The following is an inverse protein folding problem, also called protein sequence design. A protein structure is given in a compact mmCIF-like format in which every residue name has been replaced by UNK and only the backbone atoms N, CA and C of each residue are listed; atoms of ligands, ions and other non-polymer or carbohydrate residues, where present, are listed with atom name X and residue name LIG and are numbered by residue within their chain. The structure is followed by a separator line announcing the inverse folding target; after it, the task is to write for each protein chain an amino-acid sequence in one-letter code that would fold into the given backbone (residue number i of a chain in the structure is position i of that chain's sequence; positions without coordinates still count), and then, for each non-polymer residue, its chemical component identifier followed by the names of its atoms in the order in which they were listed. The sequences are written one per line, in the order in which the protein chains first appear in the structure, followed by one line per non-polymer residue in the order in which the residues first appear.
data_IF_032465697149
#
_entry.id   IF_032465697149
#
_cell.length_a   1.000
_cell.length_b   1.000
_cell.length_c   1.000
_cell.angle_alpha   90.00
_cell.angle_beta   90.00
_cell.angle_gamma   90.00
#
_symmetry.space_group_name_H-M   'P 1'
#
loop_
_entity.id
_entity.type
_entity.pdbx_description
1 polymer ?
#
# COMPACT_ATOMS: atom_id res chain seq x y z
N UNK A 1 -13.92 1.65 26.06
CA UNK A 1 -12.70 2.04 25.10
C UNK A 1 -11.37 1.04 25.08
N UNK A 2 -11.40 0.39 24.18
CA UNK A 2 -9.98 -0.77 24.14
C UNK A 2 -8.73 0.52 23.34
N UNK A 3 -7.91 0.21 24.43
CA UNK A 3 -6.66 0.69 24.33
C UNK A 3 -5.30 0.06 23.75
N UNK A 4 -4.88 0.41 23.18
CA UNK A 4 -3.76 -0.79 21.99
C UNK A 4 -2.68 0.10 22.63
N UNK A 5 -1.84 -1.35 23.96
CA UNK A 5 -0.64 -0.75 24.13
C UNK A 5 0.36 -2.00 23.53
N UNK A 6 1.46 -1.13 23.47
CA UNK A 6 2.86 -1.96 22.45
C UNK A 6 3.78 -2.63 23.37
N UNK A 7 3.88 -3.76 23.08
CA UNK A 7 4.87 -4.62 24.55
C UNK A 7 5.91 -5.20 22.98
N UNK A 8 7.43 -5.20 23.86
CA UNK A 8 8.22 -5.93 22.69
C UNK A 8 7.38 -7.82 22.65
N UNK A 9 7.78 -7.94 21.76
CA UNK A 9 6.87 -9.41 21.00
C UNK A 9 8.11 -9.99 21.21
N UNK A 10 9.39 -9.95 21.04
CA UNK A 10 10.64 -10.65 20.59
C UNK A 10 11.96 -10.14 21.77
N UNK A 11 11.85 -11.39 22.89
CA UNK A 11 13.47 -10.54 23.23
C UNK A 11 14.49 -11.03 22.48
N UNK A 12 15.18 -10.74 21.27
CA UNK A 12 16.50 -10.84 20.77
C UNK A 12 17.35 -10.86 22.00
N UNK A 13 17.70 -12.34 22.07
CA UNK A 13 19.00 -12.90 22.34
C UNK A 13 20.12 -13.11 21.08
N UNK A 14 19.86 -12.11 20.22
CA UNK A 14 20.91 -12.31 18.98
C UNK A 14 22.22 -11.38 20.17
N UNK A 15 23.04 -12.10 20.15
CA UNK A 15 24.07 -11.58 20.22
C UNK A 15 25.21 -11.20 18.74
N UNK A 16 24.90 -9.89 18.69
CA UNK A 16 26.10 -9.76 17.02
C UNK A 16 27.18 -9.57 17.77
N UNK A 17 27.93 -10.88 16.84
CA UNK A 17 29.44 -10.68 17.32
C UNK A 17 30.13 -9.31 16.90
N UNK A 18 30.45 -9.02 17.81
CA UNK A 18 31.34 -7.88 17.43
C UNK A 18 32.59 -7.98 17.10
N UNK A 19 32.54 -7.87 14.95
CA UNK A 19 33.18 -8.41 14.17
C UNK A 19 34.20 -6.61 14.53
N UNK A 20 35.82 -6.80 14.93
CA UNK A 20 36.46 -5.36 14.74
C UNK A 20 36.18 -5.20 13.58
N UNK A 21 35.84 -3.62 12.91
CA UNK A 21 35.59 -2.89 12.72
C UNK A 21 37.19 -2.51 12.25
N UNK A 22 38.35 -3.14 10.90
CA UNK A 22 39.29 -2.56 10.63
C UNK A 22 38.83 -0.76 9.91
N UNK A 23 39.44 0.11 10.26
CA UNK A 23 39.48 1.13 10.02
C UNK A 23 39.58 1.36 8.78
N UNK A 24 39.31 0.76 7.44
CA UNK A 24 39.42 1.14 5.72
C UNK A 24 39.31 2.42 5.44
N UNK A 25 40.53 3.35 5.36
CA UNK A 25 40.76 4.43 4.92
C UNK A 25 40.20 4.27 3.22
N UNK A 26 38.97 4.61 3.05
CA UNK A 26 38.38 4.31 1.45
C UNK A 26 37.69 5.80 1.54
N UNK A 27 38.77 6.33 0.40
CA UNK A 27 38.04 8.00 -0.43
C UNK A 27 36.57 8.34 -0.55
N UNK A 28 35.48 7.61 0.59
CA UNK A 28 34.00 8.20 0.57
C UNK A 28 33.16 9.37 0.80
N UNK A 29 32.50 9.85 0.58
CA UNK A 29 31.69 10.87 1.05
C UNK A 29 31.95 11.41 2.14
N UNK A 30 31.95 10.52 3.37
CA UNK A 30 32.49 10.66 4.98
C UNK A 30 31.35 10.58 5.99
N UNK A 31 30.15 9.92 4.82
CA UNK A 31 29.57 9.38 5.35
C UNK A 31 29.03 8.08 5.08
N UNK A 32 28.62 7.15 6.62
CA UNK A 32 28.22 5.72 6.28
C UNK A 32 27.14 5.68 5.80
N UNK A 33 26.32 6.07 4.16
CA UNK A 33 24.97 5.91 3.75
C UNK A 33 25.00 4.41 2.92
N UNK A 34 24.48 4.69 1.97
CA UNK A 34 23.64 3.39 0.88
C UNK A 34 24.44 3.94 -0.32
N UNK A 35 25.14 4.65 -0.66
CA UNK A 35 26.06 5.23 -1.97
C UNK A 35 27.03 4.71 -2.49
N UNK A 36 26.96 4.10 -3.73
CA UNK A 36 27.67 3.13 -4.50
C UNK A 36 29.18 3.41 -3.81
N UNK A 37 29.72 4.57 -3.77
CA UNK A 37 30.84 5.04 -3.51
C UNK A 37 31.42 4.43 -1.55
N UNK A 38 30.35 4.27 -0.94
CA UNK A 38 30.62 3.75 0.58
C UNK A 38 30.30 2.52 0.84
N UNK A 39 29.56 1.93 -0.05
CA UNK A 39 28.87 0.97 0.26
C UNK A 39 29.74 -0.45 -0.10
N UNK A 40 30.93 -0.13 -1.14
CA UNK A 40 32.24 -0.89 -2.12
C UNK A 40 32.82 -2.01 -0.70
N UNK A 41 32.31 -3.07 -0.50
CA UNK A 41 33.08 -3.91 0.42
C UNK A 41 32.25 -3.62 1.89
N UNK A 42 31.18 -3.53 1.77
CA UNK A 42 30.15 -3.26 3.16
C UNK A 42 29.25 -4.41 3.07
N UNK A 43 28.53 -5.38 3.84
CA UNK A 43 28.02 -6.19 4.37
C UNK A 43 26.75 -5.88 5.12
N UNK A 44 25.91 -6.26 4.59
CA UNK A 44 24.15 -6.43 5.29
C UNK A 44 23.70 -8.21 5.51
N UNK A 45 22.91 -7.96 6.47
CA UNK A 45 22.05 -9.52 6.20
C UNK A 45 21.14 -9.68 5.24
N UNK A 46 21.42 -10.65 5.13
CA UNK A 46 20.64 -10.77 3.77
C UNK A 46 19.62 -12.18 4.16
N UNK A 47 18.52 -12.02 3.81
CA UNK A 47 17.82 -12.68 4.01
C UNK A 47 16.54 -13.20 2.38
N UNK A 48 16.90 -14.21 2.32
CA UNK A 48 16.91 -15.30 0.78
C UNK A 48 15.87 -16.24 0.64
N UNK A 49 14.59 -15.71 0.57
CA UNK A 49 13.03 -15.95 0.52
C UNK A 49 12.44 -17.50 -0.88
N UNK A 50 12.40 -18.11 -0.29
CA UNK A 50 11.57 -19.16 -1.21
C UNK A 50 11.08 -18.82 -2.24
N UNK A 51 11.04 -19.23 -3.90
CA UNK A 51 10.02 -18.60 -5.24
C UNK A 51 8.68 -19.60 -4.69
N UNK A 52 7.87 -19.69 -3.94
CA UNK A 52 6.80 -20.34 -3.81
C UNK A 52 5.97 -20.45 -5.10
N UNK A 53 5.32 -21.22 -6.35
CA UNK A 53 4.61 -20.96 -6.94
C UNK A 53 2.94 -21.73 -7.02
N UNK A 54 2.98 -21.91 -6.20
CA UNK A 54 1.36 -22.10 -5.39
C UNK A 54 0.98 -21.98 -4.28
N UNK A 55 -0.21 -21.48 -4.25
CA UNK A 55 -1.20 -21.24 -3.40
C UNK A 55 -1.18 -22.45 -2.97
N UNK A 56 -0.73 -22.72 -1.64
CA UNK A 56 -1.04 -24.21 -0.93
C UNK A 56 -2.50 -24.16 -0.37
N UNK A 57 -3.57 -24.79 -0.81
CA UNK A 57 -4.73 -25.31 -0.49
C UNK A 57 -5.11 -25.16 0.93
N UNK A 58 -6.34 -24.60 1.31
CA UNK A 58 -7.01 -24.33 2.80
C UNK A 58 -6.74 -25.73 3.50
N UNK A 59 -6.95 -26.83 2.93
CA UNK A 59 -7.12 -28.52 3.21
C UNK A 59 -6.28 -28.88 4.22
N UNK A 60 -5.12 -28.01 5.19
CA UNK A 60 -4.29 -28.89 5.91
C UNK A 60 -4.28 -27.58 7.16
N UNK A 61 -5.04 -26.94 7.68
CA UNK A 61 -5.16 -25.91 8.46
C UNK A 61 -6.75 -26.44 8.82
N UNK A 62 -7.29 -27.49 9.35
CA UNK A 62 -8.61 -27.75 10.15
C UNK A 62 -7.93 -29.12 11.16
N UNK A 63 -7.16 -28.24 12.39
CA UNK A 63 -7.28 -29.23 13.31
C UNK A 63 -6.21 -28.57 14.32
N UNK A 64 -6.21 -27.44 14.93
CA UNK A 64 -6.06 -27.07 16.00
C UNK A 64 -6.41 -25.76 16.46
N UNK A 65 -7.19 -26.05 17.56
CA UNK A 65 -7.93 -25.06 18.46
C UNK A 65 -6.77 -24.37 19.37
N UNK A 66 -7.02 -23.16 19.47
CA UNK A 66 -6.23 -22.60 20.39
C UNK A 66 -4.93 -22.11 20.53
N UNK A 67 -3.82 -22.59 19.57
CA UNK A 67 -1.98 -22.04 19.44
C UNK A 67 -2.19 -20.77 18.60
N UNK A 68 -1.75 -20.04 19.46
CA UNK A 68 -0.72 -18.88 18.64
C UNK A 68 0.11 -19.44 16.94
N UNK A 69 -0.39 -19.08 16.20
CA UNK A 69 0.80 -19.29 14.97
C UNK A 69 2.10 -18.98 15.22
N UNK A 70 3.02 -19.94 14.81
CA UNK A 70 3.94 -19.64 15.09
C UNK A 70 5.00 -18.94 14.73
N UNK A 71 5.83 -18.12 15.12
CA UNK A 71 6.40 -16.66 14.66
C UNK A 71 7.63 -17.36 13.53
N UNK A 72 6.84 -16.91 12.14
CA UNK A 72 7.90 -17.32 11.19
C UNK A 72 9.35 -16.47 11.69
N UNK A 73 10.10 -17.20 11.32
CA UNK A 73 11.85 -16.79 11.22
C UNK A 73 12.11 -15.44 10.69
N UNK A 74 10.99 -15.19 9.24
CA UNK A 74 11.38 -13.05 8.88
C UNK A 74 10.44 -12.32 9.70
N UNK A 75 9.59 -12.85 10.66
CA UNK A 75 8.61 -11.81 11.78
C UNK A 75 9.53 -11.41 12.86
N UNK A 76 10.42 -13.02 13.36
CA UNK A 76 11.12 -12.71 14.51
C UNK A 76 12.62 -11.75 14.35
N UNK A 77 13.19 -12.21 12.37
CA UNK A 77 14.17 -11.22 12.40
C UNK A 77 13.66 -9.70 12.14
N UNK A 78 12.68 -9.28 11.46
CA UNK A 78 12.14 -8.00 11.42
C UNK A 78 11.92 -7.20 12.41
N UNK A 79 11.20 -7.74 13.74
CA UNK A 79 11.64 -7.29 15.10
C UNK A 79 12.22 -6.81 15.88
N UNK A 80 13.76 -8.19 15.74
CA UNK A 80 14.54 -8.01 16.49
C UNK A 80 15.31 -6.93 16.54
N UNK A 81 15.62 -6.60 14.82
CA UNK A 81 16.08 -6.20 13.83
C UNK A 81 15.69 -4.42 14.27
N UNK A 82 14.70 -4.07 14.24
CA UNK A 82 14.05 -3.17 14.42
C UNK A 82 13.70 -2.69 15.87
N UNK A 83 13.79 -3.41 16.80
CA UNK A 83 14.46 -3.36 18.49
C UNK A 83 15.33 -2.96 18.65
N UNK A 84 16.41 -3.59 18.13
CA UNK A 84 18.13 -3.09 18.07
C UNK A 84 17.90 -1.89 17.91
N UNK A 85 17.61 -1.43 16.38
CA UNK A 85 17.29 0.41 15.95
C UNK A 85 16.80 1.12 17.02
N UNK A 86 15.89 0.74 17.60
CA UNK A 86 14.80 1.44 18.98
C UNK A 86 15.95 2.00 19.80
N UNK A 87 16.58 0.48 20.58
CA UNK A 87 17.40 0.74 21.66
C UNK A 87 18.84 1.59 21.44
N UNK A 88 19.08 1.60 19.74
CA UNK A 88 20.34 2.36 19.16
C UNK A 88 19.84 3.94 19.11
N UNK A 89 18.55 4.16 19.40
CA UNK A 89 18.01 5.33 19.16
C UNK A 89 18.40 5.97 17.92
N UNK A 90 17.92 5.46 16.68
CA UNK A 90 18.15 5.42 15.77
C UNK A 90 16.75 6.11 15.17
N UNK A 91 15.60 6.54 15.92
CA UNK A 91 14.37 6.80 15.52
C UNK A 91 14.05 8.22 15.92
N UNK A 92 13.30 9.15 15.30
CA UNK A 92 13.39 10.74 15.65
C UNK A 92 12.36 10.76 16.71
N UNK A 93 11.79 9.51 17.12
CA UNK A 93 11.01 9.73 18.25
C UNK A 93 10.21 8.21 18.82
N UNK A 94 9.99 7.78 20.17
CA UNK A 94 9.52 7.10 20.33
C UNK A 94 7.82 6.51 20.07
N UNK A 95 7.60 5.54 18.96
CA UNK A 95 6.39 5.18 18.67
C UNK A 95 5.53 4.33 19.57
N UNK A 96 6.61 3.63 20.75
CA UNK A 96 5.60 3.37 21.60
C UNK A 96 4.55 3.97 22.85
N UNK A 97 5.22 4.80 22.71
CA UNK A 97 4.54 6.28 23.91
C UNK A 97 3.37 6.82 22.91
N UNK A 98 3.16 6.74 21.77
CA UNK A 98 1.73 7.16 21.10
C UNK A 98 0.80 6.50 21.75
N UNK A 99 -0.31 7.29 22.54
CA UNK A 99 -1.71 6.50 22.59
C UNK A 99 -2.59 6.63 21.27
N UNK A 100 -2.75 5.41 21.27
CA UNK A 100 -3.88 4.51 20.36
C UNK A 100 -4.98 3.92 20.72
N UNK A 101 -6.07 4.38 20.23
CA UNK A 101 -7.55 3.79 20.77
C UNK A 101 -8.07 3.39 19.37
N UNK A 102 -9.28 2.33 19.61
CA UNK A 102 -10.24 2.01 18.91
C UNK A 102 -11.23 3.01 19.23
N UNK A 103 -11.98 3.46 17.94
CA UNK A 103 -13.07 4.84 17.97
C UNK A 103 -14.07 3.73 18.53
N UNK A 104 -15.18 4.19 19.20
CA UNK A 104 -16.31 3.58 19.80
C UNK A 104 -16.88 3.95 18.24
N UNK A 105 -18.08 2.93 18.25
CA UNK A 105 -18.75 2.73 17.09
C UNK A 105 -19.11 1.92 16.18
N UNK A 106 -19.47 1.48 15.03
CA UNK A 106 -19.91 0.65 14.20
C UNK A 106 -18.42 0.06 13.66
N UNK A 107 -17.85 0.78 12.55
CA UNK A 107 -17.00 0.73 11.84
C UNK A 107 -15.36 0.12 13.00
N UNK A 108 -14.94 0.44 13.99
CA UNK A 108 -14.54 0.59 14.70
C UNK A 108 -12.59 1.21 14.04
N UNK A 109 -12.94 2.42 13.63
CA UNK A 109 -11.77 2.95 13.19
C UNK A 109 -10.69 3.44 14.55
N UNK A 110 -9.60 3.12 14.24
CA UNK A 110 -8.41 3.50 15.12
C UNK A 110 -8.06 5.02 15.03
N UNK A 111 -7.38 5.33 16.02
CA UNK A 111 -7.43 6.79 16.09
C UNK A 111 -5.90 6.39 16.95
N UNK A 112 -4.78 6.87 16.49
CA UNK A 112 -3.34 6.94 17.44
C UNK A 112 -3.16 8.85 17.35
N UNK A 113 -2.54 9.28 18.48
CA UNK A 113 -1.89 10.04 18.46
C UNK A 113 -1.09 10.20 18.36
N UNK A 114 0.10 11.20 17.08
CA UNK A 114 1.30 11.08 17.07
C UNK A 114 1.84 12.61 16.96
N UNK A 115 1.70 13.05 17.79
CA UNK A 115 2.27 14.69 17.76
C UNK A 115 4.00 15.17 17.24
N UNK A 116 4.44 14.27 17.41
CA UNK A 116 6.17 14.58 17.01
C UNK A 116 6.36 14.26 15.39
N UNK A 117 5.48 13.07 14.71
CA UNK A 117 5.87 12.86 13.14
C UNK A 117 5.52 13.96 12.81
N UNK A 118 4.70 14.72 12.43
CA UNK A 118 4.63 15.73 11.15
C UNK A 118 5.84 17.04 11.29
N UNK A 119 6.05 17.05 12.58
CA UNK A 119 7.09 17.95 13.09
C UNK A 119 8.79 17.69 12.32
N UNK A 120 8.35 16.42 12.19
CA UNK A 120 9.80 15.65 12.15
C UNK A 120 9.97 14.97 10.64
N UNK A 121 8.33 14.82 10.11
CA UNK A 121 8.32 14.08 8.37
C UNK A 121 9.38 15.23 7.63
N UNK A 122 9.74 14.53 6.81
CA UNK A 122 10.02 15.91 5.56
C UNK A 122 9.24 16.02 4.80
N UNK A 123 9.37 17.13 4.35
CA UNK A 123 7.91 17.63 3.47
C UNK A 123 7.89 16.67 1.99
N UNK A 124 6.70 17.03 1.42
CA UNK A 124 6.51 16.64 -0.05
C UNK A 124 7.09 17.97 -0.44
N UNK A 125 8.05 16.93 -1.77
CA UNK A 125 8.94 18.38 -2.70
C UNK A 125 8.69 17.75 -4.56
N UNK A 126 7.16 17.15 -4.32
CA UNK A 126 6.70 16.82 -5.43
C UNK A 126 5.43 17.05 -6.18
N UNK A 127 5.16 17.16 -7.41
CA UNK A 127 3.98 17.22 -7.45
C UNK A 127 2.94 16.35 -7.31
N UNK A 128 2.07 17.85 -6.81
CA UNK A 128 0.72 16.52 -6.28
C UNK A 128 -0.50 15.84 -7.59
N UNK A 129 -0.42 16.88 -8.70
CA UNK A 129 -1.63 16.58 -9.86
C UNK A 129 -0.55 15.78 -10.89
N UNK A 130 0.45 14.92 -10.62
CA UNK A 130 1.12 14.02 -11.18
C UNK A 130 1.91 12.45 -10.93
N UNK A 131 1.35 11.73 -11.03
CA UNK A 131 1.26 10.37 -10.75
C UNK A 131 2.82 9.78 -10.94
N UNK A 132 2.96 10.01 -12.10
CA UNK A 132 4.70 9.85 -13.18
C UNK A 132 5.10 10.73 -12.82
N UNK A 133 6.25 10.78 -12.23
CA UNK A 133 7.40 11.54 -12.32
C UNK A 133 8.85 11.22 -12.03
N UNK A 134 9.96 11.66 -12.94
CA UNK A 134 11.26 11.48 -12.98
C UNK A 134 11.85 11.28 -11.86
N UNK A 135 12.83 10.24 -11.45
CA UNK A 135 13.84 10.49 -10.54
C UNK A 135 14.55 11.55 -10.61
N UNK A 136 14.34 12.00 -9.41
CA UNK A 136 16.00 13.18 -9.24
C UNK A 136 16.37 13.01 -7.99
N UNK A 137 17.88 12.49 -8.52
CA UNK A 137 18.72 12.42 -7.36
C UNK A 137 19.29 13.79 -6.46
N UNK A 138 19.11 15.23 -6.67
CA UNK A 138 18.91 16.05 -6.12
C UNK A 138 18.37 15.64 -4.73
N UNK A 139 17.19 15.09 -4.96
CA UNK A 139 16.01 15.13 -3.82
C UNK A 139 16.24 14.12 -2.92
N UNK A 140 15.99 13.84 -1.79
CA UNK A 140 16.31 12.79 -0.84
C UNK A 140 15.94 11.69 -1.59
N UNK A 141 16.54 11.05 -1.60
CA UNK A 141 16.20 8.92 -1.92
C UNK A 141 16.70 8.27 -0.89
N UNK A 142 16.41 6.82 -1.08
CA UNK A 142 16.84 5.91 0.01
C UNK A 142 18.43 5.72 -0.39
N UNK A 143 19.10 6.09 -1.15
CA UNK A 143 20.72 5.89 -1.65
C UNK A 143 21.56 6.80 -0.28
N UNK A 144 20.71 7.56 0.10
CA UNK A 144 21.36 8.64 0.93
C UNK A 144 20.74 8.64 2.75
N UNK A 145 20.65 6.57 2.91
CA UNK A 145 20.09 6.27 4.45
C UNK A 145 21.52 6.55 4.79
N UNK A 146 21.43 5.62 6.07
CA UNK A 146 22.65 5.37 7.06
C UNK A 146 22.50 4.09 6.80
N UNK A 147 23.74 3.02 6.66
CA UNK A 147 23.72 2.01 6.41
C UNK A 147 23.57 1.29 7.67
N UNK A 148 23.34 1.80 8.77
CA UNK A 148 22.48 1.16 9.82
C UNK A 148 21.33 1.18 10.33
N UNK A 149 20.83 2.17 9.41
CA UNK A 149 18.82 1.96 8.98
C UNK A 149 18.60 1.11 8.36
N UNK A 150 19.12 0.18 7.50
CA UNK A 150 19.26 -0.93 6.98
C UNK A 150 19.27 -2.39 7.59
N UNK A 151 18.17 -3.03 7.91
CA UNK A 151 17.78 -4.09 8.46
C UNK A 151 18.42 -5.27 7.81
N UNK A 152 18.52 -5.78 6.32
CA UNK A 152 18.86 -6.93 5.85
C UNK A 152 18.25 -6.71 4.29
N UNK A 153 19.28 -7.05 3.40
CA UNK A 153 18.88 -7.09 1.73
C UNK A 153 17.68 -8.65 1.92
N UNK A 154 16.80 -8.37 1.22
CA UNK A 154 15.57 -9.59 0.73
C UNK A 154 15.34 -9.56 -0.34
N UNK A 155 15.98 -10.98 -0.72
CA UNK A 155 16.14 -11.36 -2.29
C UNK A 155 15.68 -12.56 -2.08
N UNK A 156 15.43 -13.07 -3.39
CA UNK A 156 15.03 -14.36 -3.61
C UNK A 156 15.88 -15.47 -3.70
N UNK A 157 15.64 -16.55 -2.69
CA UNK A 157 16.51 -17.91 -3.20
C UNK A 157 17.10 -18.40 -4.24
N UNK A 158 18.15 -18.69 -4.75
CA UNK A 158 18.69 -19.55 -6.17
C UNK A 158 17.86 -20.94 -5.73
N UNK A 159 18.23 -21.86 -4.37
CA UNK A 159 18.33 -23.25 -3.99
C UNK A 159 16.93 -23.31 -3.87
N UNK A 160 15.69 -22.66 -3.93
CA UNK A 160 14.08 -22.42 -3.71
C UNK A 160 13.94 -22.95 -2.20
N UNK A 161 15.02 -22.56 -1.04
CA UNK A 161 14.74 -22.86 0.50
C UNK A 161 14.96 -21.61 0.93
N UNK A 162 14.41 -21.30 1.94
CA UNK A 162 14.63 -20.11 2.93
C UNK A 162 15.80 -20.11 3.59
N UNK A 163 17.21 -19.20 3.38
CA UNK A 163 18.09 -19.00 3.96
C UNK A 163 18.68 -17.54 4.35
N UNK A 164 19.18 -17.70 5.61
CA UNK A 164 19.59 -16.38 6.07
C UNK A 164 21.15 -16.25 6.04
N UNK A 165 21.54 -15.37 5.99
CA UNK A 165 23.27 -15.11 5.94
C UNK A 165 23.13 -13.75 6.79
N UNK A 166 23.99 -14.09 7.89
CA UNK A 166 24.05 -12.60 8.99
C UNK A 166 25.09 -11.82 8.48
N UNK A 167 26.06 -11.75 7.41
CA UNK A 167 26.71 -10.76 6.59
C UNK A 167 27.31 -11.50 5.38
N UNK A 168 25.96 -10.70 4.27
CA UNK A 168 26.86 -11.33 2.74
C UNK A 168 27.41 -10.11 2.68
N UNK A 169 27.66 -10.12 1.44
CA UNK A 169 28.21 -8.77 0.29
C UNK A 169 27.32 -8.01 0.00
N UNK A 170 26.90 -6.99 -0.57
CA UNK A 170 26.28 -6.33 -1.30
C UNK A 170 26.87 -6.22 -2.70
N UNK A 171 25.96 -7.11 -3.40
CA UNK A 171 26.32 -6.80 -4.42
C UNK A 171 25.19 -5.15 -5.27
N UNK A 172 26.63 -4.95 -5.99
CA UNK A 172 26.09 -3.09 -6.18
C UNK A 172 25.81 -3.37 -7.53
N UNK A 173 26.09 -4.37 -8.52
CA UNK A 173 25.88 -4.55 -9.97
C UNK A 173 24.44 -5.24 -10.31
N UNK A 174 23.52 -6.07 -9.23
CA UNK A 174 22.06 -6.45 -9.42
C UNK A 174 21.78 -5.65 -8.46
N UNK A 175 22.01 -4.63 -7.88
CA UNK A 175 21.31 -3.86 -7.29
C UNK A 175 20.09 -4.13 -6.46
N UNK A 176 20.54 -4.97 -5.18
CA UNK A 176 19.70 -5.71 -4.42
C UNK A 176 18.51 -4.83 -3.51
N UNK A 177 17.26 -5.44 -3.26
CA UNK A 177 16.27 -4.95 -2.62
C UNK A 177 16.89 -5.09 -1.19
N UNK A 178 16.31 -3.60 -0.28
CA UNK A 178 16.50 -3.95 1.24
C UNK A 178 15.50 -3.86 1.49
N UNK A 179 15.20 -3.77 3.49
CA UNK A 179 14.36 -3.72 4.46
C UNK A 179 15.21 -2.28 5.49
N UNK A 180 14.82 -1.25 4.83
CA UNK A 180 15.38 -0.63 6.35
C UNK A 180 14.53 0.03 7.30
N UNK A 181 14.53 0.80 8.50
CA UNK A 181 14.07 1.21 9.35
C UNK A 181 12.87 2.74 8.61
N UNK A 182 11.55 2.77 9.15
CA UNK A 182 11.25 4.47 8.83
C UNK A 182 10.99 5.24 10.12
N UNK A 183 12.43 5.76 10.24
CA UNK A 183 12.66 6.64 11.30
C UNK A 183 12.16 7.52 11.80
N UNK A 184 10.78 7.79 11.18
CA UNK A 184 9.62 8.66 11.97
C UNK A 184 8.51 7.53 11.63
N UNK A 185 8.28 6.40 12.84
CA UNK A 185 7.69 5.53 12.43
C UNK A 185 5.86 5.77 13.28
N UNK A 186 5.10 4.84 12.30
CA UNK A 186 3.55 5.46 12.35
C UNK A 186 3.50 3.98 13.49
N UNK A 187 3.98 3.13 13.53
CA UNK A 187 3.54 2.25 14.19
C UNK A 187 4.92 0.99 14.78
N UNK A 188 4.83 0.34 15.38
CA UNK A 188 5.48 -1.02 16.01
C UNK A 188 6.10 -1.59 15.02
N UNK A 189 7.35 -1.95 14.36
CA UNK A 189 7.96 -2.56 13.53
C UNK A 189 7.74 -1.99 12.49
N UNK A 190 7.65 -0.76 11.84
CA UNK A 190 7.19 0.28 10.72
C UNK A 190 8.71 0.30 10.04
N UNK A 191 8.66 -0.26 8.69
CA UNK A 191 10.29 -0.27 7.82
C UNK A 191 9.44 -0.16 6.65
N UNK A 192 10.11 0.16 5.91
CA UNK A 192 10.29 0.22 4.16
C UNK A 192 11.15 -1.07 3.48
N UNK A 193 10.01 -1.60 2.33
CA UNK A 193 10.76 -2.52 1.36
C UNK A 193 10.89 -1.57 0.03
N UNK A 194 12.64 -1.51 -0.06
CA UNK A 194 12.94 -0.68 -0.89
C UNK A 194 13.54 -1.37 -2.18
N UNK A 195 12.84 -1.85 -3.47
CA UNK A 195 13.27 -2.68 -3.94
C UNK A 195 14.43 -2.26 -5.10
N UNK A 196 15.28 -3.14 -5.53
CA UNK A 196 16.33 -2.28 -6.42
C UNK A 196 17.15 -1.05 -6.07
N UNK A 197 17.87 -0.95 -5.01
CA UNK A 197 17.98 0.57 -4.39
C UNK A 197 18.98 0.93 -5.11
N UNK A 198 19.71 0.97 -6.01
CA UNK A 198 20.77 1.44 -6.95
C UNK A 198 20.11 1.58 -8.22
N UNK A 199 18.71 1.06 -8.73
CA UNK A 199 18.30 1.29 -9.76
C UNK A 199 17.46 2.67 -9.67
N UNK A 200 17.57 3.02 -8.47
CA UNK A 200 16.97 5.05 -8.10
C UNK A 200 15.50 4.86 -8.73
N UNK A 201 14.42 3.85 -8.95
CA UNK A 201 13.43 3.72 -9.74
C UNK A 201 12.37 4.70 -8.65
N UNK A 202 11.82 5.38 -9.77
CA UNK A 202 10.92 5.96 -9.35
C UNK A 202 9.58 5.55 -8.39
N UNK A 203 8.80 6.03 -8.02
CA UNK A 203 8.11 5.76 -7.03
C UNK A 203 6.75 5.69 -8.02
N UNK A 204 6.99 4.01 -8.47
CA UNK A 204 5.88 3.73 -9.42
C UNK A 204 5.67 2.33 -9.16
N UNK A 205 4.45 1.32 -9.29
CA UNK A 205 4.82 -0.08 -9.51
C UNK A 205 5.13 -0.72 -10.99
N UNK A 206 6.09 -1.94 -10.77
CA UNK A 206 6.03 -2.35 -11.73
C UNK A 206 5.82 -3.77 -11.19
N UNK A 207 5.61 -4.72 -12.30
CA UNK A 207 5.66 -6.65 -11.73
C UNK A 207 6.13 -7.09 -10.84
N UNK A 208 7.60 -6.61 -11.27
CA UNK A 208 8.54 -7.97 -10.50
C UNK A 208 8.70 -6.98 -8.64
N UNK A 209 8.52 -5.73 -8.86
CA UNK A 209 8.44 -5.02 -7.74
C UNK A 209 7.21 -5.18 -6.63
N UNK A 210 6.14 -5.77 -7.38
CA UNK A 210 5.06 -5.77 -6.68
C UNK A 210 5.14 -7.15 -5.83
N UNK A 211 5.46 -7.92 -6.56
CA UNK A 211 5.82 -9.58 -6.04
C UNK A 211 6.44 -9.49 -5.54
N UNK A 212 7.44 -9.04 -5.22
CA UNK A 212 8.80 -8.57 -4.08
C UNK A 212 7.57 -8.59 -2.83
N UNK A 213 6.86 -7.13 -2.99
CA UNK A 213 6.30 -7.05 -1.52
C UNK A 213 5.22 -8.05 -1.20
N UNK A 214 4.61 -8.64 -2.45
CA UNK A 214 3.71 -10.27 -2.01
C UNK A 214 4.48 -10.94 -1.17
N UNK A 215 5.82 -11.31 -1.83
CA UNK A 215 6.68 -12.35 -1.33
C UNK A 215 6.90 -11.90 0.86
N UNK A 216 7.36 -10.73 0.84
CA UNK A 216 7.47 -10.20 2.31
C UNK A 216 6.26 -10.32 2.84
N UNK A 217 4.72 -10.18 2.48
CA UNK A 217 3.54 -10.43 3.05
C UNK A 217 3.87 -11.75 3.94
N UNK A 218 3.76 -12.99 2.73
CA UNK A 218 3.59 -14.33 2.74
C UNK A 218 4.57 -14.86 3.62
N UNK A 219 6.09 -14.27 3.63
CA UNK A 219 6.51 -14.84 4.11
C UNK A 219 7.10 -14.07 5.81
N UNK A 220 6.15 -13.21 5.79
CA UNK A 220 5.97 -12.66 7.62
C UNK A 220 4.81 -13.54 7.91
N UNK A 221 3.85 -14.21 7.09
CA UNK A 221 3.38 -15.35 7.63
C UNK A 221 2.19 -14.74 8.70
N UNK A 222 2.46 -13.36 9.09
CA UNK A 222 1.73 -12.83 10.18
C UNK A 222 0.87 -11.85 9.85
N UNK A 223 -0.40 -12.43 10.36
CA UNK A 223 -1.81 -11.52 9.68
C UNK A 223 -2.06 -10.02 10.52
N UNK A 224 -1.41 -9.46 11.25
CA UNK A 224 -1.13 -8.42 11.48
C UNK A 224 -0.27 -7.16 11.15
N UNK A 225 0.54 -8.15 10.36
CA UNK A 225 1.68 -7.55 9.27
C UNK A 225 1.08 -7.07 8.28
N UNK A 226 0.96 -5.89 7.69
CA UNK A 226 0.30 -5.24 6.58
C UNK A 226 1.49 -4.16 5.95
N UNK A 227 1.25 -4.30 4.58
CA UNK A 227 2.22 -3.34 3.70
C UNK A 227 1.24 -2.46 3.15
N UNK A 228 1.84 -0.98 2.94
CA UNK A 228 0.45 -0.51 1.85
C UNK A 228 2.08 0.64 0.98
N UNK A 229 1.28 0.49 -0.09
CA UNK A 229 1.61 1.64 -0.60
C UNK A 229 1.27 3.01 -1.50
N UNK A 230 2.03 4.07 -1.40
CA UNK A 230 1.09 5.10 -1.67
C UNK A 230 1.88 5.81 -3.30
N UNK A 231 1.06 6.18 -4.22
CA UNK A 231 1.17 7.05 -5.35
C UNK A 231 1.81 8.32 -5.09
N UNK A 232 2.33 8.79 -6.07
CA UNK A 232 2.76 10.38 -6.11
C UNK A 232 1.28 11.08 -6.18
N UNK A 233 1.05 11.93 -5.93
CA UNK A 233 -0.33 11.90 -5.82
C UNK A 233 -1.33 11.95 -4.50
N UNK A 234 -1.12 10.42 -4.09
CA UNK A 234 -1.59 10.15 -3.30
C UNK A 234 -0.95 9.92 -1.77
N UNK A 235 -0.21 11.24 -1.35
CA UNK A 235 0.84 11.36 -0.22
C UNK A 235 1.83 10.39 0.02
N UNK A 236 2.12 9.69 -1.16
CA UNK A 236 4.15 9.67 -1.26
C UNK A 236 4.82 10.69 -1.11
N UNK A 237 5.79 10.99 -0.35
CA UNK A 237 5.92 12.17 0.12
C UNK A 237 8.17 11.90 -0.66
N UNK A 238 8.41 10.54 -0.89
CA UNK A 238 9.79 10.36 -1.47
C UNK A 238 9.35 9.87 -3.04
N UNK A 239 9.40 10.14 -4.14
CA UNK A 239 10.16 9.50 -5.14
C UNK A 239 11.08 8.67 -5.34
N UNK A 240 11.01 7.54 -5.26
CA UNK A 240 12.23 6.17 -4.99
C UNK A 240 11.02 5.34 -4.29
N UNK A 241 10.80 4.00 -5.19
CA UNK A 241 10.12 3.28 -4.87
C UNK A 241 10.04 2.26 -3.65
N UNK A 242 9.65 2.16 -2.87
CA UNK A 242 9.38 2.02 -2.13
C UNK A 242 7.93 1.30 -1.32
N UNK A 243 7.46 0.08 -0.42
CA UNK A 243 6.47 0.07 0.19
C UNK A 243 6.46 0.29 1.46
N UNK A 244 5.67 0.09 2.36
CA UNK A 244 5.81 0.61 4.01
C UNK A 244 4.46 -0.81 4.67
N UNK A 245 5.51 -1.24 5.81
CA UNK A 245 4.93 -2.44 6.31
C UNK A 245 4.83 -1.95 7.72
N UNK A 246 3.94 -2.35 8.23
CA UNK A 246 4.02 -2.08 10.14
C UNK A 246 3.44 -3.44 11.13
N UNK A 247 3.16 -3.61 12.22
CA UNK A 247 2.72 -4.60 13.12
C UNK A 247 1.44 -3.51 13.80
N UNK A 248 0.18 -3.99 13.27
CA UNK A 248 -0.55 -3.55 14.59
C UNK A 248 -1.69 -4.80 14.59
N UNK A 249 -1.73 -5.04 16.09
CA UNK A 249 -2.86 -5.97 16.67
C UNK A 249 -3.71 -6.62 16.82
N UNK A 250 -4.83 -5.15 15.96
CA UNK A 250 -6.27 -5.28 15.17
C UNK A 250 -6.22 -5.67 14.09
N UNK A 251 -7.87 -6.14 13.90
CA UNK A 251 -8.24 -5.67 12.36
C UNK A 251 -8.03 -4.42 11.65
N UNK A 252 -7.82 -3.89 11.05
CA UNK A 252 -8.42 -2.96 9.69
C UNK A 252 -9.86 -2.54 10.13
N UNK A 253 -10.18 -1.41 10.30
CA UNK A 253 -11.90 -1.02 10.14
C UNK A 253 -12.13 -2.24 8.26
N UNK A 254 -11.31 -1.54 7.12
CA UNK A 254 -11.37 -1.96 6.05
C UNK A 254 -11.08 -2.86 5.93
N UNK A 255 -10.76 -4.30 6.38
CA UNK A 255 -10.14 -5.61 6.54
C UNK A 255 -11.80 -6.82 6.72
N UNK A 256 -12.81 -6.00 7.65
CA UNK A 256 -14.05 -6.60 7.84
C UNK A 256 -15.47 -6.18 6.85
N UNK A 257 -14.76 -4.89 6.09
CA UNK A 257 -15.50 -4.34 5.18
C UNK A 257 -16.28 -5.25 4.11
N UNK A 258 -17.89 -5.33 3.90
CA UNK A 258 -18.51 -5.96 2.90
C UNK A 258 -18.11 -6.17 1.10
N UNK A 259 -18.19 -7.07 1.16
CA UNK A 259 -17.38 -6.97 -0.42
C UNK A 259 -18.55 -7.58 -1.48
N UNK A 260 -18.43 -7.04 -2.35
CA UNK A 260 -19.62 -7.29 -3.86
C UNK A 260 -19.00 -7.84 -4.74
N UNK A 261 -18.44 -8.90 -4.84
CA UNK A 261 -18.08 -10.09 -6.38
C UNK A 261 -18.86 -9.19 -7.04
N UNK A 262 -17.57 -9.24 -8.00
CA UNK A 262 -17.70 -8.58 -9.63
C UNK A 262 -17.52 -9.70 -10.61
N UNK A 263 -16.20 -9.93 -10.41
CA UNK A 263 -15.98 -11.10 -11.53
C UNK A 263 -14.82 -12.20 -11.02
N UNK A 264 -14.41 -13.02 -12.02
CA UNK A 264 -13.15 -13.83 -11.60
C UNK A 264 -12.49 -13.60 -12.67
N UNK A 265 -10.68 -13.74 -12.87
CA UNK A 265 -10.57 -13.51 -14.23
C UNK A 265 -9.44 -15.14 -13.92
N UNK A 266 -9.11 -14.66 -15.45
CA UNK A 266 -7.76 -16.16 -15.53
C UNK A 266 -6.63 -16.09 -14.54
N UNK A 267 -6.28 -17.18 -13.85
CA UNK A 267 -5.67 -17.41 -12.75
C UNK A 267 -6.45 -17.67 -11.42
N UNK A 268 -7.62 -17.46 -11.63
CA UNK A 268 -8.48 -17.39 -10.62
C UNK A 268 -8.37 -16.66 -9.35
N UNK A 269 -8.10 -15.08 -9.47
CA UNK A 269 -7.90 -14.38 -8.95
C UNK A 269 -9.55 -13.60 -8.97
N UNK A 270 -10.34 -13.47 -8.09
CA UNK A 270 -11.52 -12.61 -7.33
C UNK A 270 -10.97 -11.33 -7.63
N UNK A 271 -12.17 -10.86 -8.11
CA UNK A 271 -11.78 -9.42 -7.98
C UNK A 271 -13.61 -8.68 -7.14
N UNK A 272 -13.70 -7.85 -6.04
CA UNK A 272 -14.67 -7.40 -5.97
C UNK A 272 -14.78 -6.07 -5.42
N UNK A 273 -15.65 -5.63 -4.96
CA UNK A 273 -15.72 -4.05 -4.84
C UNK A 273 -16.05 -3.77 -3.57
N UNK A 274 -16.05 -3.03 -2.75
CA UNK A 274 -15.93 -2.86 -1.09
C UNK A 274 -17.66 -1.84 -1.22
N UNK A 275 -18.10 -2.11 -0.18
CA UNK A 275 -19.69 -2.10 0.11
C UNK A 275 -19.35 -0.91 1.30
N UNK A 276 -20.44 -0.28 1.65
CA UNK A 276 -20.42 0.28 3.33
C UNK A 276 -19.06 0.46 3.61
N UNK A 277 -18.02 1.11 3.35
CA UNK A 277 -17.22 2.02 3.76
C UNK A 277 -17.22 3.41 2.76
N UNK A 278 -16.33 4.37 3.59
CA UNK A 278 -16.31 5.53 3.00
C UNK A 278 -15.37 5.89 1.83
N UNK A 279 -14.43 4.69 1.39
CA UNK A 279 -13.78 4.80 0.20
C UNK A 279 -13.83 3.73 -0.42
N UNK A 280 -14.40 4.22 -1.80
CA UNK A 280 -14.48 2.95 -2.76
C UNK A 280 -13.21 2.50 -3.52
N UNK A 281 -13.30 1.45 -3.28
CA UNK A 281 -12.04 0.74 -3.83
C UNK A 281 -12.61 -1.18 -4.42
N UNK A 282 -11.43 -1.46 -5.16
CA UNK A 282 -11.47 -2.79 -4.99
C UNK A 282 -10.72 -4.00 -4.37
N UNK A 283 -10.94 -4.95 -4.44
CA UNK A 283 -10.35 -6.03 -3.55
C UNK A 283 -10.15 -7.02 -4.44
N UNK A 284 -8.80 -7.66 -4.39
CA UNK A 284 -8.62 -8.77 -5.24
C UNK A 284 -7.95 -9.99 -3.88
N UNK A 285 -8.52 -11.40 -4.34
CA UNK A 285 -8.42 -12.16 -3.50
C UNK A 285 -8.27 -14.08 -4.56
N UNK A 286 -7.15 -14.40 -3.64
CA UNK A 286 -7.22 -15.85 -4.53
C UNK A 286 -6.41 -15.59 -5.53
N UNK A 287 -6.31 -16.49 -6.32
CA UNK A 287 -5.27 -16.97 -7.83
C UNK A 287 -4.86 -18.35 -7.30
N UNK A 288 -4.28 -19.05 -8.53
CA UNK A 288 -3.88 -20.30 -8.57
C UNK A 288 -2.19 -19.84 -8.54
N UNK A 289 -1.84 -18.79 -7.82
CA UNK A 289 -0.28 -18.62 -7.68
C UNK A 289 -0.21 -16.63 -7.39
N UNK A 290 0.65 -17.02 -6.45
CA UNK A 290 0.66 -15.49 -5.94
C UNK A 290 1.32 -14.62 -7.43
N UNK A 291 1.73 -14.87 -8.06
CA UNK A 291 2.10 -14.79 -9.36
C UNK A 291 0.94 -13.84 -10.10
N UNK A 292 -0.55 -14.65 -9.84
CA UNK A 292 -1.51 -14.48 -10.82
C UNK A 292 -2.51 -13.24 -10.61
N UNK A 293 -2.15 -13.09 -8.90
CA UNK A 293 -2.63 -12.44 -7.63
C UNK A 293 -1.89 -11.02 -7.63
N UNK A 294 -0.55 -11.18 -8.18
CA UNK A 294 0.36 -9.86 -8.27
C UNK A 294 0.42 -9.66 -9.61
N UNK A 295 -0.43 -9.88 -11.08
CA UNK A 295 -0.15 -9.87 -12.15
C UNK A 295 -1.80 -9.10 -12.50
N UNK A 296 -2.60 -9.00 -11.67
CA UNK A 296 -3.78 -8.68 -11.56
C UNK A 296 -3.73 -7.38 -11.24
N UNK A 297 -3.02 -7.10 -9.88
CA UNK A 297 -3.14 -6.34 -9.28
C UNK A 297 -2.17 -4.83 -9.76
N UNK A 298 -0.71 -5.58 -10.09
CA UNK A 298 0.02 -4.45 -10.44
C UNK A 298 0.06 -3.83 -12.32
N UNK A 299 -1.29 -4.62 -12.91
CA UNK A 299 -1.49 -4.28 -13.77
C UNK A 299 -2.71 -2.99 -13.67
N UNK A 300 -3.14 -3.42 -13.06
CA UNK A 300 -4.12 -2.56 -12.41
C UNK A 300 -3.38 -1.16 -11.79
N UNK A 301 -2.72 -1.30 -11.38
CA UNK A 301 -1.97 -0.48 -10.65
C UNK A 301 -1.30 0.42 -12.25
N UNK A 302 -0.50 -0.07 -13.05
CA UNK A 302 0.31 0.17 -14.14
C UNK A 302 -0.74 1.63 -14.87
N UNK A 303 -2.39 1.10 -15.09
CA UNK A 303 -3.49 1.84 -15.29
C UNK A 303 -3.36 2.56 -14.85
N UNK A 304 -3.30 3.30 -13.81
CA UNK A 304 -4.07 3.77 -12.75
C UNK A 304 -2.84 4.94 -13.28
N UNK A 305 -1.51 4.40 -13.34
CA UNK A 305 -0.20 5.38 -13.43
C UNK A 305 -0.39 6.05 -14.45
N UNK A 306 -0.72 5.08 -16.10
CA UNK A 306 -0.29 5.68 -17.13
C UNK A 306 -1.56 6.35 -17.34
N UNK A 307 -2.63 6.40 -16.67
CA UNK A 307 -4.16 7.15 -16.66
C UNK A 307 -3.69 8.51 -15.67
N UNK A 308 -2.45 8.60 -15.02
CA UNK A 308 -2.06 9.77 -13.84
C UNK A 308 -3.41 9.81 -13.01
N UNK A 309 -3.77 8.82 -12.53
CA UNK A 309 -5.21 8.34 -11.39
C UNK A 309 -4.47 8.08 -10.30
N UNK A 310 -4.20 9.12 -9.04
CA UNK A 310 -3.67 8.77 -7.94
C UNK A 310 -4.42 7.54 -7.54
N UNK A 311 -3.42 6.82 -6.39
CA UNK A 311 -3.89 5.42 -5.65
C UNK A 311 -2.91 5.06 -4.69
N UNK A 312 -3.80 4.47 -3.73
CA UNK A 312 -3.14 3.68 -2.50
C UNK A 312 -2.93 2.10 -2.80
N UNK A 313 -2.40 0.99 -1.81
CA UNK A 313 -2.75 -0.31 -2.20
C UNK A 313 -2.27 -0.58 -0.54
N UNK A 314 -2.96 -1.53 0.00
CA UNK A 314 -3.23 -2.09 1.02
C UNK A 314 -2.79 -4.09 0.97
N UNK A 315 -1.97 -3.99 0.90
CA UNK A 315 -1.23 -6.03 0.82
C UNK A 315 -1.61 -6.19 2.47
N UNK A 316 -2.53 -7.21 2.92
CA UNK A 316 -3.25 -7.33 4.14
C UNK A 316 -3.25 -9.42 4.01
N UNK A 317 -3.94 -9.90 4.84
CA UNK A 317 -3.89 -11.26 4.83
C UNK A 317 -2.75 -12.50 4.73
N UNK A 318 -1.28 -11.96 5.34
CA UNK A 318 -0.16 -12.11 4.35
C UNK A 318 -0.01 -12.45 2.61
N UNK A 319 -0.74 -11.28 2.39
CA UNK A 319 -0.38 -11.01 1.39
C UNK A 319 -1.73 -11.48 0.13
N UNK A 320 -2.32 -12.51 0.69
CA UNK A 320 -3.61 -12.80 0.13
C UNK A 320 -4.82 -12.39 -0.27
N UNK A 321 -5.13 -11.00 0.46
CA UNK A 321 -5.94 -9.87 -0.06
C UNK A 321 -5.55 -8.51 0.51
N UNK A 322 -5.52 -8.25 -0.73
CA UNK A 322 -5.47 -6.41 -1.85
C UNK A 322 -5.93 -6.09 -1.88
N UNK A 323 -5.91 -4.33 -1.39
CA UNK A 323 -6.77 -3.51 -1.46
C UNK A 323 -6.30 -2.32 -2.36
N UNK A 324 -6.83 -1.95 -3.20
CA UNK A 324 -6.17 -1.27 -4.65
C UNK A 324 -7.68 0.57 -4.19
N UNK A 325 -7.15 1.32 -4.29
CA UNK A 325 -8.15 2.61 -3.61
C UNK A 325 -7.90 3.69 -4.56
N UNK A 326 -8.56 4.11 -6.12
CA UNK A 326 -8.10 5.16 -6.62
C UNK A 326 -8.94 6.55 -6.05
N UNK A 327 -8.20 7.52 -5.61
CA UNK A 327 -8.15 8.88 -4.99
C UNK A 327 -8.31 10.05 -5.56
N UNK A 328 -8.92 10.91 -5.08
CA UNK A 328 -8.76 12.83 -5.80
C UNK A 328 -8.80 13.28 -4.79
N UNK A 329 -8.16 13.08 -3.13
CA UNK A 329 -7.82 14.23 -2.45
C UNK A 329 -7.18 15.15 -2.81
N UNK A 330 -6.02 15.14 -3.58
CA UNK A 330 -4.95 16.08 -3.13
C UNK A 330 -5.67 17.37 -4.83
N UNK A 331 -6.46 16.50 -5.55
CA UNK A 331 -6.93 17.46 -6.28
C UNK A 331 -8.16 18.40 -6.14
N UNK A 332 -9.33 17.80 -5.16
CA UNK A 332 -10.31 18.31 -4.54
C UNK A 332 -9.65 19.44 -3.47
N UNK A 333 -8.29 19.45 -2.85
CA UNK A 333 -7.64 19.86 -2.44
C UNK A 333 -7.42 21.48 -2.55
N UNK A 334 -6.36 21.01 -4.09
CA UNK A 334 -5.88 22.13 -4.62
C UNK A 334 -7.04 22.79 -5.34
N UNK A 335 -8.53 22.54 -5.80
CA UNK A 335 -9.96 23.17 -6.02
C UNK A 335 -10.13 23.84 -4.81
N UNK A 336 -10.17 23.43 -3.98
CA UNK A 336 -10.72 23.76 -2.76
C UNK A 336 -12.15 23.76 -2.42
N UNK A 337 -12.12 22.42 -3.00
CA UNK A 337 -13.34 21.71 -2.58
C UNK A 337 -13.05 20.96 -1.24
N UNK A 338 -12.01 20.65 -0.86
CA UNK A 338 -12.49 20.22 0.43
C UNK A 338 -12.92 21.42 1.67
N UNK A 339 -13.50 20.75 2.87
CA UNK A 339 -14.16 21.54 3.68
C UNK A 339 -12.72 22.09 4.55
N UNK A 340 -12.66 23.53 5.17
CA UNK A 340 -11.86 24.05 6.07
C UNK A 340 -11.89 23.60 7.29
N UNK A 341 -12.71 22.73 7.68
CA UNK A 341 -12.68 21.87 8.94
C UNK A 341 -11.94 20.73 8.82
N UNK A 342 -11.52 20.21 7.69
CA UNK A 342 -11.35 18.97 7.32
C UNK A 342 -9.86 19.15 7.05
N UNK A 343 -9.99 19.99 6.12
CA UNK A 343 -8.07 20.69 6.41
C UNK A 343 -7.44 21.18 7.57
N UNK A 344 -8.21 21.98 8.51
CA UNK A 344 -8.12 22.11 10.14
C UNK A 344 -6.96 21.24 10.84
N UNK A 345 -7.55 19.58 10.31
CA UNK A 345 -7.15 18.22 10.43
C UNK A 345 -5.65 18.25 10.81
N UNK A 346 -5.35 18.72 9.31
CA UNK A 346 -4.00 18.49 8.60
C UNK A 346 -3.76 16.96 8.52
N UNK A 347 -4.43 15.95 8.75
CA UNK A 347 -4.62 14.81 7.95
C UNK A 347 -4.65 14.21 7.03
N UNK A 348 -3.62 13.82 6.22
CA UNK A 348 -3.39 13.56 4.62
C UNK A 348 -3.87 12.15 4.64
N UNK A 349 -5.12 11.53 4.28
CA UNK A 349 -5.68 10.35 3.51
C UNK A 349 -4.58 9.75 3.25
N UNK A 350 -3.16 8.85 3.03
CA UNK A 350 -2.75 7.89 2.84
C UNK A 350 -3.58 6.94 3.20
N UNK A 351 -2.79 5.23 2.40
CA UNK A 351 -3.21 4.02 2.80
C UNK A 351 -3.23 3.63 4.14
N UNK A 352 -3.07 4.34 5.08
CA UNK A 352 -3.36 3.73 6.66
C UNK A 352 -4.71 4.56 7.06
N UNK A 353 -4.95 5.66 6.87
CA UNK A 353 -6.03 6.74 7.00
C UNK A 353 -6.95 5.76 6.62
N UNK A 354 -6.61 5.52 5.11
CA UNK A 354 -7.79 5.27 4.15
C UNK A 354 -8.21 3.81 4.79
N UNK A 355 -7.33 2.90 5.27
CA UNK A 355 -7.70 1.84 5.66
C UNK A 355 -8.08 1.59 7.16
N UNK A 356 -8.47 2.71 7.78
CA UNK A 356 -8.99 2.78 8.92
C UNK A 356 -8.15 3.44 10.55
N UNK A 357 -6.83 3.42 9.86
CA UNK A 357 -6.10 3.91 11.12
C UNK A 357 -5.55 5.39 11.38
N UNK A 358 -6.29 6.13 11.74
CA UNK A 358 -5.93 7.77 11.60
C UNK A 358 -4.95 8.40 12.76
N UNK A 359 -3.99 8.45 11.87
CA UNK A 359 -2.54 9.29 12.24
C UNK A 359 -3.04 10.36 12.57
N UNK A 360 -3.71 10.79 13.97
CA UNK A 360 -3.89 12.78 14.50
C UNK A 360 -2.50 13.31 14.71
N UNK A 361 -2.73 14.58 14.87
CA UNK A 361 -1.31 15.36 15.08
C UNK A 361 -1.68 16.30 16.57
N UNK A 362 -2.98 16.50 16.79
CA UNK A 362 -2.87 17.44 17.64
C UNK A 362 -4.20 16.20 18.73
N UNK A 363 -4.05 16.43 19.91
CA UNK A 363 -4.72 16.07 21.02
C UNK A 363 -6.08 16.45 20.81
N UNK A 364 -6.72 17.35 20.26
CA UNK A 364 -7.93 18.03 20.80
C UNK A 364 -8.35 16.79 19.38
N UNK A 365 -8.18 16.59 18.40
CA UNK A 365 -8.68 15.56 17.37
C UNK A 365 -8.74 14.19 17.77
N UNK A 366 -7.67 14.03 18.41
CA UNK A 366 -7.66 12.55 19.12
C UNK A 366 -8.61 12.32 20.22
N UNK A 367 -9.15 12.97 21.08
CA UNK A 367 -9.92 13.31 22.15
C UNK A 367 -11.45 13.24 21.12
N UNK A 368 -11.66 13.88 20.94
CA UNK A 368 -13.06 14.11 19.61
C UNK A 368 -13.40 13.35 18.23
N UNK A 369 -12.26 12.40 18.18
CA UNK A 369 -12.16 11.17 17.42
C UNK A 369 -13.34 10.40 17.33
N UNK A 370 -14.37 10.55 16.42
CA UNK A 370 -15.69 9.83 16.49
C UNK A 370 -15.78 8.92 14.90
N UNK A 371 -16.56 7.86 14.63
CA UNK A 371 -16.92 7.22 13.54
C UNK A 371 -17.28 8.44 12.32
N UNK A 372 -18.14 9.39 13.07
CA UNK A 372 -18.88 10.28 11.83
C UNK A 372 -17.16 10.67 11.37
N UNK A 373 -16.55 11.54 12.33
CA UNK A 373 -15.59 12.36 12.01
C UNK A 373 -14.67 11.90 10.94
N UNK A 374 -14.35 10.22 11.22
CA UNK A 374 -13.56 9.89 9.97
C UNK A 374 -13.98 9.13 9.18
N UNK A 375 -15.29 9.03 9.25
CA UNK A 375 -15.95 9.15 7.50
C UNK A 375 -16.29 9.93 6.89
N UNK A 376 -16.27 10.94 7.44
CA UNK A 376 -16.47 12.19 6.65
C UNK A 376 -14.65 12.77 6.00
N UNK A 377 -13.81 12.66 6.79
CA UNK A 377 -12.62 12.99 6.24
C UNK A 377 -12.70 11.62 4.93
N UNK A 378 -12.63 10.34 5.11
CA UNK A 378 -12.52 9.20 4.19
C UNK A 378 -13.29 9.59 2.89
N UNK A 379 -14.61 9.87 3.27
CA UNK A 379 -15.67 10.38 1.79
C UNK A 379 -14.59 11.31 1.52
N UNK A 380 -14.26 12.17 1.84
CA UNK A 380 -13.73 13.25 0.81
C UNK A 380 -12.55 12.27 -0.36
N UNK A 381 -11.77 11.66 0.28
CA UNK A 381 -10.96 10.56 -0.34
C UNK A 381 -11.04 10.18 -1.63
N UNK A 382 -12.44 9.64 -1.77
CA UNK A 382 -13.09 8.53 -2.83
C UNK A 382 -13.55 9.30 -3.96
N UNK A 383 -13.38 8.58 -5.02
CA UNK A 383 -13.64 9.10 -6.37
C UNK A 383 -15.38 8.79 -5.82
N UNK A 384 -15.99 9.91 -7.55
CA UNK A 384 -17.52 10.10 -7.39
C UNK A 384 -18.15 8.68 -7.62
N UNK A 385 -19.31 8.11 -7.34
CA UNK A 385 -19.61 6.81 -8.09
C UNK A 385 -19.51 7.15 -9.76
N UNK A 386 -20.13 7.70 -10.44
CA UNK A 386 -19.79 7.44 -12.01
C UNK A 386 -18.22 7.71 -11.81
N UNK A 387 -17.63 8.54 -11.88
CA UNK A 387 -16.11 8.56 -12.11
C UNK A 387 -15.13 6.92 -11.38
N UNK A 388 -15.91 6.61 -10.22
CA UNK A 388 -15.42 5.42 -9.59
C UNK A 388 -15.43 3.89 -11.24
N UNK A 389 -16.81 3.93 -11.80
CA UNK A 389 -17.08 3.22 -13.15
C UNK A 389 -16.52 3.31 -13.64
N UNK A 390 -15.95 4.59 -14.02
CA UNK A 390 -15.20 4.64 -15.53
C UNK A 390 -13.16 4.21 -15.14
N UNK A 391 -12.97 4.88 -14.09
CA UNK A 391 -11.82 4.08 -13.73
C UNK A 391 -11.74 2.38 -13.70
N UNK A 392 -13.00 1.66 -12.81
CA UNK A 392 -13.26 0.15 -12.82
C UNK A 392 -13.64 -0.43 -14.30
N UNK A 393 -13.62 -0.05 -15.16
CA UNK A 393 -13.83 -0.09 -16.80
C UNK A 393 -12.18 -0.10 -16.83
N UNK A 394 -11.62 0.83 -17.08
CA UNK A 394 -9.97 1.07 -17.26
C UNK A 394 -9.55 -0.15 -17.11
N UNK A 395 -9.35 -0.23 -15.46
CA UNK A 395 -9.00 -1.28 -14.73
C UNK A 395 -9.14 -2.69 -15.61
N UNK A 396 -10.48 -3.00 -15.31
CA UNK A 396 -10.73 -4.51 -16.44
C UNK A 396 -10.65 -4.86 -17.59
N UNK A 397 -10.45 -3.41 -18.48
CA UNK A 397 -9.87 -3.55 -19.77
C UNK A 397 -8.26 -3.61 -19.22
N UNK A 398 -7.79 -3.28 -18.70
CA UNK A 398 -5.85 -3.27 -18.39
C UNK A 398 -5.58 -4.59 -18.51
N UNK A 399 -6.57 -5.27 -16.93
CA UNK A 399 -6.13 -6.63 -17.08
C UNK A 399 -6.48 -7.57 -18.08
N UNK A 400 -7.71 -7.95 -18.58
CA UNK A 400 -8.04 -8.49 -19.82
C UNK A 400 -7.01 -8.57 -21.13
N UNK A 401 -5.81 -7.23 -21.19
CA UNK A 401 -5.21 -6.87 -22.50
C UNK A 401 -3.55 -7.46 -21.73
N UNK A 402 -4.16 -7.79 -20.18
CA UNK A 402 -2.56 -8.33 -19.92
C UNK A 402 -2.59 -9.98 -20.35
N UNK A 403 -3.60 -10.56 -20.36
CA UNK A 403 -4.63 -12.01 -20.60
C UNK A 403 -4.33 -12.18 -21.85
N UNK A 404 -4.05 -11.51 -22.62
CA UNK A 404 -4.29 -11.69 -24.13
C UNK A 404 -3.12 -12.05 -24.69
N UNK A 405 -2.03 -12.11 -24.13
CA UNK A 405 -0.83 -12.69 -24.37
C UNK A 405 -0.33 -14.12 -24.42
N UNK A 406 -1.62 -14.78 -23.73
CA UNK A 406 -0.90 -15.91 -23.35
C UNK A 406 -2.75 -16.76 -23.15
N UNK A 407 -3.77 -16.85 -24.31
CA UNK A 407 -4.73 -16.77 -24.93
C UNK A 407 -6.46 -16.49 -24.77
N UNK A 408 -7.02 -16.53 -25.74
CA UNK A 408 -8.67 -15.66 -25.41
C UNK A 408 -9.31 -15.80 -24.61
N UNK A 409 -9.75 -14.65 -23.84
CA UNK A 409 -10.50 -14.59 -22.43
C UNK A 409 -12.07 -14.38 -23.19
N UNK A 410 -13.17 -15.09 -23.24
CA UNK A 410 -14.31 -14.50 -23.27
C UNK A 410 -14.96 -14.10 -21.56
N UNK A 411 -14.80 -13.19 -21.80
CA UNK A 411 -15.72 -12.08 -20.41
C UNK A 411 -16.90 -12.48 -20.51
N UNK A 412 -17.44 -13.41 -19.58
CA UNK A 412 -19.29 -13.92 -19.24
C UNK A 412 -19.28 -12.90 -17.73
N UNK A 413 -19.81 -11.82 -18.57
CA UNK A 413 -20.55 -10.76 -17.73
C UNK A 413 -21.78 -11.60 -17.15
N UNK A 414 -22.10 -11.46 -15.91
CA UNK A 414 -23.49 -12.08 -15.66
C UNK A 414 -24.52 -10.97 -16.02
N UNK A 415 -25.55 -11.45 -16.83
CA UNK A 415 -26.61 -11.32 -17.27
C UNK A 415 -27.73 -11.38 -16.32
N UNK A 416 -28.29 -10.37 -15.42
CA UNK A 416 -29.47 -10.33 -14.63
C UNK A 416 -31.09 -11.39 -15.33
N UNK A 417 -31.78 -12.02 -14.13
CA UNK A 417 -32.45 -12.87 -14.71
C UNK A 417 -32.97 -12.95 -15.82
N UNK A 418 -32.95 -13.90 -17.00
CA UNK A 418 -34.03 -13.64 -18.33
C UNK A 418 -35.31 -12.80 -18.22
N UNK A 419 -35.67 -11.45 -18.54
CA UNK A 419 -37.03 -11.14 -19.28
C UNK A 419 -37.21 -11.70 -20.70
N UNK A 420 -38.47 -12.75 -20.56
CA UNK A 420 -38.58 -13.15 -21.46
C UNK A 420 -38.83 -11.96 -22.78
N UNK A 421 -38.58 -12.33 -24.10
CA UNK A 421 -38.98 -11.40 -24.98
C UNK A 421 -40.53 -11.01 -25.28
N UNK A 422 -40.79 -10.00 -25.69
CA UNK A 422 -42.39 -9.39 -26.02
C UNK A 422 -42.54 -9.60 -27.18
N UNK A 423 -43.22 -10.08 -27.74
CA UNK A 423 -43.88 -9.76 -29.06
C UNK A 423 -43.61 -8.88 -29.66
N UNK A 424 -43.45 -8.58 -31.04
CA UNK A 424 -43.52 -7.58 -32.21
C UNK A 424 -45.26 -6.70 -32.32
N UNK A 425 -46.35 -7.08 -31.23
CA UNK A 425 -47.24 -6.48 -31.65
C UNK A 425 -48.19 -5.37 -30.55
N UNK A 426 -47.10 -5.16 -29.87
CA UNK A 426 -47.67 -4.13 -28.72
C UNK A 426 -46.36 -2.65 -28.56
N UNK A 427 -46.01 -2.36 -29.84
CA UNK A 427 -45.09 -0.97 -30.13
C UNK A 427 -45.52 -0.40 -31.01
N UNK A 428 -46.60 -0.93 -31.67
CA UNK A 428 -47.31 0.22 -32.13
C UNK A 428 -48.55 1.12 -31.44
N UNK A 429 -48.58 1.34 -30.41
CA UNK A 429 -49.89 2.02 -29.90
C UNK A 429 -49.16 3.56 -28.79
N UNK A 430 -47.85 3.67 -28.79
CA UNK A 430 -47.43 4.66 -28.04
C UNK A 430 -46.56 6.16 -28.91
N UNK A 431 -46.96 5.82 -29.88
CA UNK A 431 -46.01 6.85 -30.93
C UNK A 431 -47.49 8.05 -31.33
N UNK A 432 -48.34 7.95 -31.11
CA UNK A 432 -49.41 8.88 -31.18
C UNK A 432 -49.70 10.06 -30.17
N UNK A 433 -48.58 11.21 -30.25
CA UNK A 433 -49.28 12.10 -29.62
C UNK A 433 -47.96 13.39 -29.22
N UNK A 434 -47.55 13.87 -29.57
CA UNK A 434 -46.96 15.37 -29.40
C UNK A 434 -45.97 15.94 -30.66
N UNK A 435 -46.34 16.85 -31.23
CA UNK A 435 -46.30 17.82 -32.03
C UNK A 435 -46.09 19.16 -30.69
N UNK A 436 -45.26 19.60 -30.65
CA UNK A 436 -44.99 21.09 -30.49
C UNK A 436 -43.75 22.22 -30.33
N UNK A 437 -42.94 22.10 -31.51
CA UNK A 437 -42.40 23.69 -31.58
C UNK A 437 -41.36 23.81 -30.97
N UNK A 438 -39.82 24.02 -32.32
CA UNK A 438 -38.97 24.81 -32.26
C UNK A 438 -38.97 26.49 -31.91
N UNK A 439 -38.33 26.57 -30.82
CA UNK A 439 -37.17 27.67 -30.66
C UNK A 439 -36.03 27.95 -30.83
N UNK A 440 -35.51 28.41 -31.73
CA UNK A 440 -34.58 28.67 -31.77
C UNK A 440 -33.35 29.87 -31.21
N UNK A 441 -32.31 29.60 -30.52
CA UNK A 441 -31.57 30.85 -29.78
C UNK A 441 -30.17 30.79 -29.82
N UNK A 442 -29.62 31.38 -30.87
CA UNK A 442 -27.63 31.40 -30.62
C UNK A 442 -27.43 31.66 -29.40
N UNK A 443 -26.37 31.91 -29.12
CA UNK A 443 -25.28 32.09 -27.93
C UNK A 443 -24.01 32.56 -28.23
N UNK A 444 -23.36 33.59 -28.39
CA UNK A 444 -22.16 34.32 -28.90
C UNK A 444 -21.02 33.55 -27.87
N UNK A 445 -19.83 33.33 -28.53
CA UNK A 445 -18.96 33.41 -28.00
C UNK A 445 -18.51 35.09 -26.89
N UNK A 446 -17.47 34.53 -25.71
CA UNK A 446 -17.17 35.75 -25.06
C UNK A 446 -16.06 35.42 -24.64
N UNK A 447 -14.54 35.97 -25.30
CA UNK A 447 -13.31 36.00 -24.88
C UNK A 447 -13.43 37.08 -23.72
N UNK A 448 -12.39 36.61 -22.76
CA UNK A 448 -11.96 37.97 -22.28
C UNK A 448 -10.11 37.31 -21.67
N UNK A 449 -9.62 38.12 -21.56
CA UNK A 449 -7.93 38.20 -21.27
C UNK A 449 -7.25 38.08 -20.55
#
# INVERSE_FOLDING_TARGET
MLRIKRVPTVVSNYQKEETEEGARQGGGCGRNCLNKCCILGAKLPLYAFKRVNKIVSEKTLLCHENKEPPVDFLDSLLLGEWEDRMQRGLFRYDVTACETKVIPGEYGFIAQLNEGRHLKKRPTEFRVDKVLQPFDGNKFNFTKVGQEEVLFQFEASEDDEVQFFPSAPIDVENSPSVVAINVSPIEYGHVLLIPRIFECLPQRIDRESFLLALHMAEEAGNPYFRLGYNSLGAFATINHLHFQAYYLAVPFPIEKATTKKITNFTGGVKISELLNYPVRGLVFEGGNSLQDLSNAVSDSCICLQDSNIPYNVLISDSGKRIFLFPQCYAEKQALGEVSPELLDTQVNPAVWEISGHMVLKRKKDYEEASDENAWRLLAEVSLSEERFQEVKALIFEAIARGDDGNGAVTLRLHEGPDVAPQSPEEIEAINKGSHHSMVHGKQECLVLH
#
